data_IF_341097041774
#
_entry.id   IF_341097041774
#
_cell.length_a   1.000
_cell.length_b   1.000
_cell.length_c   1.000
_cell.angle_alpha   90.00
_cell.angle_beta   90.00
_cell.angle_gamma   90.00
#
_symmetry.space_group_name_H-M   'P 1'
#
loop_
_entity.id
_entity.type
_entity.pdbx_description
1 polymer ?
#
# COMPACT_ATOMS: atom_id res chain seq x y z
N UNK A 1 12.04 -29.64 -0.44
CA UNK A 1 11.16 -28.31 -0.62
C UNK A 1 12.03 -27.13 -0.26
N UNK A 2 12.21 -26.30 -0.58
CA UNK A 2 13.04 -25.21 0.12
C UNK A 2 12.44 -24.07 -0.06
N UNK A 3 12.60 -23.43 1.27
CA UNK A 3 11.52 -22.39 1.95
C UNK A 3 11.86 -20.75 1.36
N UNK A 4 10.76 -20.49 0.55
CA UNK A 4 11.09 -19.25 0.39
C UNK A 4 11.32 -18.47 1.44
N UNK A 5 12.39 -17.25 0.90
CA UNK A 5 12.29 -16.03 2.11
C UNK A 5 11.50 -15.33 1.54
N UNK A 6 10.50 -15.30 2.63
CA UNK A 6 9.75 -13.98 2.79
C UNK A 6 10.45 -12.55 3.18
N UNK A 7 9.78 -11.31 2.19
CA UNK A 7 10.19 -10.05 2.47
C UNK A 7 9.19 -9.27 3.29
N UNK A 8 9.62 -7.74 3.51
CA UNK A 8 8.80 -7.13 4.04
C UNK A 8 8.81 -5.78 2.89
N UNK A 9 8.31 -5.29 2.26
CA UNK A 9 8.31 -4.10 1.57
C UNK A 9 7.14 -3.00 2.43
N UNK A 10 7.93 -2.31 2.57
CA UNK A 10 7.42 -0.77 3.33
C UNK A 10 7.51 0.06 2.09
N UNK A 11 5.69 0.79 2.07
CA UNK A 11 5.74 2.17 1.45
C UNK A 11 5.64 2.91 2.33
N UNK A 12 7.26 3.90 2.48
CA UNK A 12 6.41 4.92 2.87
C UNK A 12 6.34 6.21 2.63
N UNK A 13 5.55 7.32 2.55
CA UNK A 13 5.20 8.47 1.96
C UNK A 13 4.48 8.78 2.68
N UNK A 14 4.38 11.19 2.34
CA UNK A 14 3.90 11.69 2.74
C UNK A 14 2.32 11.21 2.32
N UNK A 15 1.03 11.98 3.14
CA UNK A 15 -0.14 11.88 2.49
C UNK A 15 -0.54 13.04 1.70
N UNK A 16 -0.32 13.45 0.01
CA UNK A 16 -0.70 14.51 -0.18
C UNK A 16 -1.91 14.21 -1.19
N UNK A 17 -2.84 15.25 -0.52
CA UNK A 17 -4.48 14.89 -0.32
C UNK A 17 -4.87 13.47 -0.14
N UNK A 18 -4.26 12.84 0.89
CA UNK A 18 -4.78 11.57 1.54
C UNK A 18 -3.92 10.57 -0.14
N UNK A 19 -3.29 10.86 -0.69
CA UNK A 19 -2.82 9.87 -2.17
C UNK A 19 -1.17 10.10 -1.43
N UNK A 20 -0.36 9.05 -2.86
CA UNK A 20 0.83 9.06 -2.69
C UNK A 20 1.52 8.89 -4.24
N UNK A 21 1.22 10.04 -4.90
CA UNK A 21 1.62 10.03 -6.45
C UNK A 21 2.82 9.60 -7.31
N UNK A 22 4.11 9.90 -6.40
CA UNK A 22 5.54 9.24 -6.53
C UNK A 22 5.17 7.96 -6.52
N UNK A 23 4.73 7.59 -5.31
CA UNK A 23 4.64 6.11 -5.48
C UNK A 23 3.42 5.27 -6.17
N UNK A 24 2.59 5.74 -6.53
CA UNK A 24 1.79 5.73 -7.87
C UNK A 24 1.86 5.28 -9.08
N UNK A 25 3.05 6.13 -9.29
CA UNK A 25 3.93 5.99 -10.55
C UNK A 25 4.63 4.67 -10.53
N UNK A 26 5.50 4.54 -9.14
CA UNK A 26 6.12 3.27 -9.00
C UNK A 26 5.52 2.04 -9.44
N UNK A 27 3.97 2.13 -8.95
CA UNK A 27 3.29 0.86 -8.53
C UNK A 27 3.19 0.43 -10.29
N UNK A 28 2.73 1.33 -10.55
CA UNK A 28 1.98 1.30 -12.41
C UNK A 28 3.46 1.00 -13.24
N UNK A 29 4.27 1.15 -12.82
CA UNK A 29 5.59 0.40 -13.45
C UNK A 29 6.01 -0.99 -13.10
N UNK A 30 5.89 -1.28 -11.55
CA UNK A 30 6.73 -2.18 -11.14
C UNK A 30 5.66 -3.24 -11.22
N UNK A 31 4.51 -3.02 -10.68
CA UNK A 31 3.21 -4.06 -9.82
C UNK A 31 3.08 -4.56 -11.71
N UNK A 32 3.56 -4.99 -12.36
CA UNK A 32 3.02 -5.30 -14.10
C UNK A 32 2.88 -6.53 -13.82
N UNK A 33 1.92 -6.88 -15.28
CA UNK A 33 1.62 -8.67 -15.57
C UNK A 33 3.24 -9.14 -15.59
N UNK A 34 2.98 -10.91 -15.59
CA UNK A 34 4.37 -11.42 -14.63
C UNK A 34 5.09 -11.21 -14.06
N UNK A 35 5.02 -10.10 -13.03
CA UNK A 35 5.65 -9.88 -11.89
C UNK A 35 4.78 -9.99 -10.55
N UNK A 36 4.15 -9.21 -10.17
CA UNK A 36 3.08 -9.17 -8.94
C UNK A 36 1.74 -9.67 -9.73
N UNK A 37 1.46 -10.09 -10.88
CA UNK A 37 0.11 -10.51 -10.74
C UNK A 37 0.42 -11.59 -11.98
N UNK A 38 -1.11 -12.50 -12.60
CA UNK A 38 -0.70 -13.05 -14.02
C UNK A 38 -0.18 -14.08 -13.86
N UNK A 39 -0.08 -14.81 -15.32
CA UNK A 39 0.95 -15.72 -15.17
C UNK A 39 2.09 -15.74 -14.72
N UNK A 40 2.62 -16.56 -13.66
CA UNK A 40 4.26 -16.11 -13.59
C UNK A 40 4.59 -15.15 -12.47
N UNK A 41 3.45 -14.06 -12.69
CA UNK A 41 4.34 -12.80 -11.33
C UNK A 41 3.41 -13.65 -10.25
N UNK A 42 4.02 -14.04 -9.72
CA UNK A 42 3.97 -14.77 -7.97
C UNK A 42 5.26 -13.54 -7.41
N UNK A 43 6.08 -12.99 -7.41
CA UNK A 43 7.12 -12.11 -6.67
C UNK A 43 6.66 -12.07 -5.41
N UNK A 44 5.55 -10.92 -5.47
CA UNK A 44 5.52 -10.74 -3.96
C UNK A 44 4.40 -11.61 -3.28
N UNK A 45 4.16 -12.71 -3.54
CA UNK A 45 3.05 -13.88 -3.28
C UNK A 45 3.83 -14.59 -1.81
N UNK A 46 3.00 -14.33 -0.24
CA UNK A 46 2.93 -14.60 0.99
C UNK A 46 4.21 -13.93 1.55
N UNK A 47 4.63 -12.43 1.03
CA UNK A 47 5.27 -11.51 1.77
C UNK A 47 4.89 -10.23 2.39
N UNK A 48 4.78 -9.84 2.84
CA UNK A 48 4.24 -8.89 3.90
C UNK A 48 4.28 -7.10 3.27
N UNK A 49 3.36 -6.17 3.47
CA UNK A 49 3.40 -5.19 2.94
C UNK A 49 3.37 -4.49 4.05
N UNK A 50 3.72 -3.36 4.49
CA UNK A 50 3.64 -1.99 5.01
C UNK A 50 3.29 -0.90 4.52
N UNK A 51 2.58 0.02 4.79
CA UNK A 51 2.14 1.89 4.86
C UNK A 51 2.47 2.50 5.49
N UNK A 52 3.47 3.09 5.35
CA UNK A 52 4.75 3.69 7.02
C UNK A 52 4.08 5.40 6.36
N UNK A 53 3.42 6.05 7.17
CA UNK A 53 2.55 7.29 6.42
C UNK A 53 2.94 8.55 7.52
N UNK A 54 3.13 10.10 6.61
CA UNK A 54 3.17 10.86 7.25
C UNK A 54 1.74 11.72 7.00
N UNK A 55 1.53 12.42 7.78
CA UNK A 55 0.14 13.39 7.65
C UNK A 55 -0.04 14.69 8.58
N UNK A 56 -0.01 15.64 7.86
CA UNK A 56 -0.39 16.92 8.29
C UNK A 56 -1.13 17.29 9.60
N UNK A 57 -2.45 16.83 9.63
CA UNK A 57 -3.70 16.56 10.40
C UNK A 57 -3.07 15.42 11.54
N UNK A 58 -3.80 15.88 12.95
CA UNK A 58 -3.46 14.98 13.87
C UNK A 58 -4.91 13.95 13.43
N UNK A 59 -4.51 13.03 15.06
CA UNK A 59 -5.23 11.76 15.07
C UNK A 59 -7.26 12.03 14.29
N UNK A 60 -7.84 12.83 15.51
CA UNK A 60 -8.86 13.19 15.08
C UNK A 60 -9.23 14.01 14.02
N UNK A 61 -8.90 14.11 13.34
CA UNK A 61 -8.83 14.97 11.61
C UNK A 61 -9.51 13.87 10.73
N UNK A 62 -8.50 12.54 10.64
CA UNK A 62 -8.87 11.25 10.23
C UNK A 62 -9.93 10.02 11.12
N UNK A 63 -11.31 10.76 11.19
CA UNK A 63 -12.29 9.86 11.83
C UNK A 63 -13.23 10.13 11.06
N UNK A 64 -14.43 9.39 11.29
CA UNK A 64 -15.77 9.86 10.21
C UNK A 64 -16.42 11.24 10.67
N UNK A 65 -16.49 11.43 11.90
CA UNK A 65 -16.94 12.97 12.48
C UNK A 65 -15.57 13.52 12.57
N UNK A 66 -14.49 13.38 11.98
CA UNK A 66 -13.90 14.55 11.76
C UNK A 66 -13.99 15.05 10.42
N UNK A 67 -12.92 16.35 10.49
CA UNK A 67 -12.41 17.34 9.24
C UNK A 67 -12.50 16.45 7.58
N UNK A 68 -11.55 15.35 8.05
CA UNK A 68 -11.38 14.19 6.11
C UNK A 68 -12.36 13.37 6.35
N UNK A 69 -13.35 13.04 7.06
CA UNK A 69 -14.48 12.09 6.94
C UNK A 69 -14.05 10.55 6.84
N UNK A 70 -12.79 10.38 7.00
CA UNK A 70 -12.56 9.28 6.51
C UNK A 70 -11.31 8.99 8.06
N UNK A 71 -11.04 7.36 8.40
CA UNK A 71 -10.40 7.36 8.85
C UNK A 71 -8.83 6.79 8.22
N UNK A 72 -7.45 7.02 8.58
CA UNK A 72 -6.35 6.61 7.50
C UNK A 72 -6.71 5.20 6.87
N UNK A 73 -7.27 4.02 7.78
CA UNK A 73 -7.47 2.73 7.35
C UNK A 73 -8.41 2.72 5.83
N UNK A 74 -8.99 3.78 5.94
CA UNK A 74 -10.12 3.77 4.78
C UNK A 74 -9.41 4.21 3.39
N UNK A 75 -8.78 5.33 3.70
CA UNK A 75 -7.76 5.91 2.86
C UNK A 75 -6.82 5.42 2.45
N UNK A 76 -6.77 4.34 3.32
CA UNK A 76 -5.20 3.25 2.63
C UNK A 76 -5.66 2.21 1.89
N UNK A 77 -7.38 1.94 1.93
CA UNK A 77 -7.86 0.65 1.72
C UNK A 77 -6.92 0.21 0.06
N UNK A 78 -6.60 1.32 -0.96
CA UNK A 78 -6.09 0.74 -1.89
C UNK A 78 -4.79 -0.34 -1.79
N UNK A 79 -3.98 0.37 -0.88
CA UNK A 79 -2.65 -0.15 -0.48
C UNK A 79 -3.08 -1.34 0.18
N UNK A 80 -4.36 -1.65 1.37
CA UNK A 80 -4.36 -2.68 1.89
C UNK A 80 -4.98 -4.10 0.29
N UNK A 81 -5.67 -3.67 -0.38
CA UNK A 81 -6.19 -4.57 -1.59
C UNK A 81 -4.58 -4.78 -2.30
N UNK A 82 -3.79 -4.07 -2.72
CA UNK A 82 -2.53 -4.69 -2.70
C UNK A 82 -2.24 -5.89 -1.96
N UNK A 83 -2.03 -5.67 -0.90
CA UNK A 83 -1.37 -6.38 0.16
C UNK A 83 -1.83 -7.79 -0.24
N UNK A 84 -3.34 -7.95 -0.51
CA UNK A 84 -4.05 -8.96 -0.46
C UNK A 84 -3.90 -10.16 -1.57
N UNK A 85 -3.48 -9.49 -2.88
CA UNK A 85 -3.24 -9.78 -3.96
C UNK A 85 -1.37 -10.41 -4.45
N UNK A 86 -0.92 -9.54 -3.55
CA UNK A 86 0.53 -10.34 -3.33
C UNK A 86 0.26 -11.61 -2.04
#
# INVERSE_FOLDING_TARGET
>A
MGTRRKILVVFQHPFYWCSAPLLKEWQDLVLENSFAYGAGGDQLHGNLLLAAVTARAGRLAYQRDGINYFTIHELLAPFHQIARRS
#
